data_IF_925257091620
#
_entry.id   IF_925257091620
#
_cell.length_a   1.000
_cell.length_b   1.000
_cell.length_c   1.000
_cell.angle_alpha   90.00
_cell.angle_beta   90.00
_cell.angle_gamma   90.00
#
_symmetry.space_group_name_H-M   'P 1'
#
loop_
_entity.id
_entity.type
_entity.pdbx_description
1 polymer ?
#
# COMPACT_ATOMS: atom_id res chain seq x y z
N UNK A 1 -2.39 7.84 4.66
CA UNK A 1 -1.59 6.96 4.09
C UNK A 1 -0.69 8.07 3.45
N UNK A 2 1.20 7.85 3.45
CA UNK A 2 1.57 9.51 2.90
C UNK A 2 0.74 9.56 1.19
N UNK A 3 0.48 8.72 0.89
CA UNK A 3 0.31 8.58 -0.54
C UNK A 3 -0.89 9.84 -1.11
N UNK A 4 -2.15 9.34 -0.18
CA UNK A 4 -3.47 10.05 -0.40
C UNK A 4 -3.09 11.99 -0.04
N UNK A 5 -2.47 12.20 1.54
CA UNK A 5 -1.71 13.60 1.41
C UNK A 5 -1.16 13.77 0.42
N UNK A 6 -0.26 13.33 -0.10
CA UNK A 6 0.65 14.05 -1.69
C UNK A 6 -0.22 13.93 -2.76
N UNK A 7 -1.01 13.32 -3.11
CA UNK A 7 -2.08 13.77 -3.65
C UNK A 7 -2.85 14.53 -3.61
N UNK A 8 -3.61 14.77 -2.73
CA UNK A 8 -4.40 16.15 -2.25
C UNK A 8 -3.41 17.40 -2.40
N UNK A 9 -2.42 17.67 -2.09
CA UNK A 9 -1.33 18.64 -1.96
C UNK A 9 -1.03 19.07 -3.49
N UNK A 10 -0.67 17.82 -4.31
CA UNK A 10 0.20 18.07 -5.53
C UNK A 10 -1.12 18.72 -6.37
N UNK A 11 -2.77 17.87 -6.44
CA UNK A 11 -3.59 18.19 -7.11
C UNK A 11 -4.61 19.42 -6.56
N UNK A 12 -4.28 20.08 -5.30
CA UNK A 12 -4.93 21.29 -4.96
C UNK A 12 -4.83 22.46 -5.87
N UNK A 13 -4.16 22.93 -5.90
CA UNK A 13 -2.93 23.60 -7.51
C UNK A 13 -4.13 23.34 -8.48
N UNK A 14 -4.11 22.40 -8.88
CA UNK A 14 -4.11 22.32 -10.51
C UNK A 14 -6.07 22.11 -10.22
N UNK A 15 -6.69 21.96 -9.46
CA UNK A 15 -8.32 21.10 -9.74
C UNK A 15 -8.96 21.75 -8.10
N UNK A 16 -8.65 22.71 -7.72
CA UNK A 16 -8.85 23.02 -6.79
C UNK A 16 -9.23 22.38 -5.21
N UNK A 17 -9.06 22.78 -3.81
CA UNK A 17 -9.02 22.12 -3.05
C UNK A 17 -9.88 21.16 -2.66
N UNK A 18 -11.15 21.29 -3.17
CA UNK A 18 -12.74 20.42 -2.91
C UNK A 18 -12.73 19.28 -3.73
N UNK A 19 -11.80 18.91 -4.46
CA UNK A 19 -11.86 17.77 -5.51
C UNK A 19 -10.72 16.98 -5.42
N UNK A 20 -9.46 17.89 -5.30
CA UNK A 20 -8.35 17.56 -4.44
C UNK A 20 -8.57 16.72 -3.31
N UNK A 21 -9.41 16.86 -2.49
CA UNK A 21 -10.03 16.40 -1.07
C UNK A 21 -10.30 14.90 -1.20
N UNK A 22 -11.30 15.05 -2.19
CA UNK A 22 -12.25 13.98 -2.63
C UNK A 22 -11.21 12.83 -3.10
N UNK A 23 -10.28 13.30 -4.13
CA UNK A 23 -9.06 12.28 -4.52
C UNK A 23 -8.28 11.75 -3.57
N UNK A 24 -8.00 12.73 -2.90
CA UNK A 24 -6.87 11.79 -1.28
C UNK A 24 -8.00 11.03 -0.70
N UNK A 25 -9.17 11.27 -0.55
CA UNK A 25 -10.29 10.21 0.44
C UNK A 25 -10.32 9.30 -0.19
N UNK A 26 -10.30 9.01 -1.09
CA UNK A 26 -10.71 7.72 -2.76
C UNK A 26 -9.41 7.13 -2.19
N UNK A 27 -7.81 7.99 -2.20
CA UNK A 27 -7.10 7.19 -2.26
C UNK A 27 -6.11 6.25 -1.16
N UNK A 28 -7.42 7.19 0.36
CA UNK A 28 -7.40 6.49 1.44
C UNK A 28 -7.85 5.72 1.40
N UNK A 29 -9.27 5.63 1.34
CA UNK A 29 -10.06 4.51 0.90
C UNK A 29 -9.49 2.98 0.29
N UNK A 30 -9.15 3.50 -0.76
CA UNK A 30 -8.66 2.34 -2.00
C UNK A 30 -7.43 1.79 -0.78
N UNK A 31 -6.56 2.42 -0.40
CA UNK A 31 -5.03 1.49 0.83
C UNK A 31 -6.37 0.71 2.27
N UNK A 32 -7.04 1.24 2.38
CA UNK A 32 -7.86 0.44 3.69
C UNK A 32 -8.58 -0.50 2.98
N UNK A 33 -9.44 -0.53 2.02
CA UNK A 33 -9.62 -1.43 1.34
C UNK A 33 -8.73 -3.17 0.36
N UNK A 34 -7.88 -2.13 0.28
CA UNK A 34 -6.40 -2.94 -0.43
C UNK A 34 -5.85 -4.17 1.32
N UNK A 35 -5.37 -2.99 2.06
CA UNK A 35 -5.62 -3.82 3.49
C UNK A 35 -5.86 -4.81 4.15
N UNK A 36 -7.38 -4.02 3.94
CA UNK A 36 -8.21 -5.25 4.75
C UNK A 36 -8.15 -6.67 3.94
N UNK A 37 -8.80 -6.60 2.39
CA UNK A 37 -8.39 -7.70 1.49
C UNK A 37 -7.17 -8.59 1.57
N UNK A 38 -6.08 -7.52 1.92
CA UNK A 38 -4.56 -8.75 2.14
C UNK A 38 -4.88 -9.33 3.49
N UNK A 39 -5.48 -8.17 4.60
CA UNK A 39 -4.87 -8.99 5.71
C UNK A 39 -5.88 -10.31 6.39
N UNK A 40 -7.60 -10.74 5.77
CA UNK A 40 -8.25 -11.14 5.43
C UNK A 40 -7.96 -12.16 4.63
N UNK A 41 -7.10 -11.54 3.03
CA UNK A 41 -6.91 -13.02 2.46
C UNK A 41 -6.03 -13.73 2.53
N UNK A 42 -5.01 -12.96 3.05
CA UNK A 42 -3.50 -13.56 3.60
C UNK A 42 -3.60 -15.05 3.21
N UNK A 43 -4.81 -15.97 4.18
CA UNK A 43 -4.66 -17.38 4.32
C UNK A 43 -4.81 -18.01 2.74
N UNK A 44 -5.60 -17.37 1.51
CA UNK A 44 -6.16 -17.27 0.66
C UNK A 44 -5.13 -17.04 -0.14
N UNK A 45 -4.55 -15.79 -0.38
CA UNK A 45 -3.53 -15.39 -1.07
C UNK A 45 -2.59 -16.57 -1.24
N UNK A 46 -2.31 -16.75 0.43
CA UNK A 46 -0.87 -17.87 0.01
C UNK A 46 -0.85 -19.42 -0.13
N UNK A 47 -2.60 -19.26 -0.21
CA UNK A 47 -2.96 -21.19 -0.76
C UNK A 47 -2.65 -21.36 -2.10
N UNK A 48 -3.01 -20.19 -2.35
CA UNK A 48 -3.17 -20.03 -4.22
C UNK A 48 -2.31 -19.53 -4.81
N UNK A 49 -1.26 -18.81 -4.43
CA UNK A 49 -0.28 -17.75 -5.42
C UNK A 49 1.07 -17.82 -4.36
N UNK A 50 1.19 -19.02 -3.45
CA UNK A 50 2.46 -18.93 -2.16
C UNK A 50 2.92 -18.00 -1.55
N UNK A 51 3.82 -17.75 -1.00
CA UNK A 51 4.66 -17.36 0.09
C UNK A 51 4.87 -15.73 -0.32
N UNK A 52 4.79 -15.61 -1.46
CA UNK A 52 5.03 -14.33 -1.49
C UNK A 52 4.66 -13.27 -2.00
N UNK A 53 3.20 -13.91 -2.45
CA UNK A 53 2.16 -13.09 -2.75
C UNK A 53 1.55 -12.54 -1.90
N UNK A 54 1.44 -12.60 -0.29
CA UNK A 54 0.75 -11.80 0.70
C UNK A 54 1.32 -10.73 1.03
N UNK A 55 2.84 -10.70 0.56
CA UNK A 55 3.54 -9.80 0.48
C UNK A 55 3.07 -8.99 -0.39
N UNK A 56 3.48 -9.05 -1.84
CA UNK A 56 2.97 -8.37 -2.89
C UNK A 56 1.30 -7.40 -2.81
N UNK A 57 0.26 -8.08 -2.07
CA UNK A 57 -1.13 -7.92 -1.80
C UNK A 57 -0.86 -6.88 -0.94
N UNK A 58 0.28 -6.78 0.06
CA UNK A 58 0.24 -6.18 1.52
C UNK A 58 1.03 -4.41 0.71
N UNK A 59 1.63 -4.50 -0.22
CA UNK A 59 2.12 -3.18 -0.89
C UNK A 59 3.28 -2.83 0.71
N UNK A 60 3.09 -1.38 0.63
CA UNK A 60 3.81 -0.63 1.77
C UNK A 60 3.76 -1.35 3.29
N UNK A 61 2.39 -1.99 3.30
CA UNK A 61 1.76 -2.11 4.92
C UNK A 61 2.48 -3.47 5.12
N UNK A 62 2.94 -4.27 4.02
CA UNK A 62 3.99 -5.74 4.15
C UNK A 62 5.04 -5.73 5.59
N UNK A 63 5.54 -4.25 5.63
CA UNK A 63 6.49 -4.22 7.00
C UNK A 63 5.58 -3.46 8.16
N UNK A 64 4.35 -3.34 8.37
CA UNK A 64 3.39 -3.53 9.33
C UNK A 64 2.69 -4.10 9.64
N UNK A 65 1.39 -3.32 9.60
CA UNK A 65 -0.08 -4.22 9.69
C UNK A 65 -0.37 -5.44 9.27
N UNK A 66 -0.06 -5.60 8.17
CA UNK A 66 0.17 -7.37 7.69
C UNK A 66 1.18 -7.89 8.21
N UNK A 67 2.36 -7.59 8.69
CA UNK A 67 3.83 -8.11 8.80
C UNK A 67 3.25 -9.13 9.78
N UNK A 68 2.25 -9.22 10.79
CA UNK A 68 2.13 -10.43 11.60
C UNK A 68 1.13 -11.38 11.26
N UNK A 69 0.15 -11.17 10.35
CA UNK A 69 -0.08 -11.93 9.26
C UNK A 69 0.33 -12.70 8.01
N UNK A 70 1.57 -12.32 7.65
CA UNK A 70 2.34 -12.42 7.14
C UNK A 70 3.09 -13.58 7.46
N UNK A 71 4.11 -13.18 8.63
CA UNK A 71 4.51 -13.95 9.10
C UNK A 71 3.79 -15.24 10.01
N UNK A 72 2.26 -15.40 10.41
CA UNK A 72 1.39 -16.10 10.41
C UNK A 72 1.39 -17.07 9.56
N UNK A 73 1.63 -16.70 8.38
CA UNK A 73 0.78 -17.68 7.37
C UNK A 73 1.90 -18.24 6.33
N UNK A 74 2.96 -17.07 5.76
CA UNK A 74 3.78 -17.21 4.89
C UNK A 74 5.51 -17.36 5.73
N UNK A 75 5.63 -17.75 7.08
CA UNK A 75 6.77 -17.72 7.58
C UNK A 75 7.41 -17.10 8.25
N UNK A 76 8.68 -17.52 9.49
CA UNK A 76 9.25 -16.02 9.95
C UNK A 76 10.12 -15.93 8.78
N UNK A 77 10.77 -16.69 7.71
CA UNK A 77 11.87 -16.57 6.73
C UNK A 77 11.21 -15.61 6.00
N UNK A 78 10.08 -14.86 5.87
CA UNK A 78 9.83 -14.14 5.20
C UNK A 78 9.77 -12.67 5.44
N UNK A 79 10.26 -12.48 6.82
CA UNK A 79 10.25 -11.16 7.36
C UNK A 79 10.70 -10.32 6.93
N UNK A 80 12.14 -10.56 6.60
CA UNK A 80 13.50 -9.83 5.71
C UNK A 80 12.46 -9.16 4.61
N UNK A 81 11.85 -10.45 3.77
CA UNK A 81 11.47 -9.81 2.21
C UNK A 81 10.54 -8.91 2.43
N UNK A 82 9.54 -9.06 3.39
CA UNK A 82 8.27 -8.11 3.32
C UNK A 82 8.67 -6.88 4.32
N UNK A 83 9.71 -7.00 5.24
CA UNK A 83 10.20 -5.33 5.40
C UNK A 83 11.10 -5.10 4.40
N UNK A 84 11.82 -5.37 3.66
CA UNK A 84 12.33 -4.54 2.39
C UNK A 84 11.71 -4.25 1.28
N UNK A 85 10.46 -4.99 1.42
CA UNK A 85 9.25 -4.77 -0.02
C UNK A 85 8.64 -3.61 0.48
N UNK A 86 8.52 -3.56 1.88
CA UNK A 86 7.68 -2.36 1.76
C UNK A 86 8.43 -1.02 2.26
N UNK A 87 9.66 -1.36 2.55
CA UNK A 87 10.38 0.15 2.18
C UNK A 87 10.77 0.26 1.06
N UNK A 88 11.09 -0.35 0.19
CA UNK A 88 11.26 0.15 -1.39
C UNK A 88 10.49 0.61 -2.48
N UNK A 89 8.81 -0.10 -1.88
CA UNK A 89 7.40 1.22 -1.51
C UNK A 89 7.37 2.11 -1.04
N UNK A 90 7.80 2.09 0.00
CA UNK A 90 7.79 3.50 0.58
C UNK A 90 8.72 4.64 0.07
N UNK A 91 9.74 4.43 -0.31
CA UNK A 91 10.72 5.26 -1.13
C UNK A 91 10.27 5.79 -2.32
N UNK A 92 9.53 4.56 -3.15
CA UNK A 92 8.84 5.02 -4.09
C UNK A 92 7.70 5.79 -4.60
N UNK A 93 6.71 5.96 -3.52
CA UNK A 93 5.87 6.78 -3.50
C UNK A 93 5.83 8.09 -3.86
N UNK A 94 6.63 8.73 -3.20
CA UNK A 94 6.53 10.58 -3.89
C UNK A 94 6.83 10.62 -5.12
N UNK A 95 7.84 9.56 -6.04
CA UNK A 95 8.26 9.53 -7.30
C UNK A 95 7.20 9.26 -8.25
N UNK A 96 6.85 8.05 -7.85
CA UNK A 96 5.41 7.96 -8.12
C UNK A 96 4.18 8.76 -8.47
N UNK A 97 3.55 9.31 -6.82
CA UNK A 97 2.65 10.29 -6.82
C UNK A 97 2.87 11.62 -7.98
N UNK A 98 4.15 12.05 -7.82
CA UNK A 98 4.89 13.14 -8.39
C UNK A 98 4.43 12.99 -9.84
N UNK A 99 4.99 12.27 -10.55
CA UNK A 99 5.01 11.12 -11.99
C UNK A 99 3.73 11.54 -12.44
N UNK A 100 2.53 10.77 -11.79
CA UNK A 100 1.43 10.73 -12.13
C UNK A 100 0.13 11.56 -11.98
N UNK A 101 0.59 12.90 -11.11
CA UNK A 101 0.35 13.82 -10.95
C UNK A 101 0.21 14.77 -11.76
N UNK A 102 1.39 14.68 -12.21
CA UNK A 102 2.14 15.55 -13.21
C UNK A 102 1.67 15.39 -14.45
N UNK A 103 1.22 14.39 -15.20
CA UNK A 103 0.42 13.95 -16.20
C UNK A 103 -1.31 14.45 -15.87
#
# INVERSE_FOLDING_TARGET
SLSSILITQFKEASVGLQLATELGTLALLANIFREMMALLGTPLIRKYFGKLAPISAAGVNSMDVLLPSITHYSGKDMIPVAIFHGILIDMSVPFFVSLFCSL
#
